data_IF_399029456930
#
_entry.id   IF_399029456930
#
_cell.length_a   1.000
_cell.length_b   1.000
_cell.length_c   1.000
_cell.angle_alpha   90.00
_cell.angle_beta   90.00
_cell.angle_gamma   90.00
#
_symmetry.space_group_name_H-M   'P 1'
#
loop_
_entity.id
_entity.type
_entity.pdbx_description
1 polymer ?
#
# COMPACT_ATOMS: atom_id res chain seq x y z
N UNK A 1 -8.69 -0.85 2.03
CA UNK A 1 -7.88 -0.08 3.23
C UNK A 1 -6.77 -1.40 4.13
N UNK A 2 -5.27 -1.27 3.92
CA UNK A 2 -4.73 -2.33 4.77
C UNK A 2 -3.79 -1.55 5.68
N UNK A 3 -4.24 -1.23 6.74
CA UNK A 3 -3.45 -0.16 7.69
C UNK A 3 -4.29 -0.17 9.03
N UNK A 4 -3.64 0.88 9.88
CA UNK A 4 -4.29 0.71 11.45
C UNK A 4 -3.54 0.12 12.11
N UNK A 5 -2.70 0.45 13.01
CA UNK A 5 -2.15 -0.32 14.18
C UNK A 5 -2.52 0.44 15.64
N UNK A 6 -2.31 -0.22 16.60
CA UNK A 6 -2.11 0.19 18.11
C UNK A 6 -2.46 1.85 18.19
N UNK A 7 -1.67 2.46 17.47
CA UNK A 7 -0.71 4.23 17.29
C UNK A 7 -1.52 4.60 16.61
N UNK A 8 -2.16 3.89 15.61
CA UNK A 8 -2.30 4.93 14.41
C UNK A 8 -3.53 4.79 13.55
N UNK A 9 -4.83 4.82 14.41
CA UNK A 9 -6.09 4.52 14.01
C UNK A 9 -6.88 5.65 12.64
N UNK A 10 -6.35 7.16 12.79
CA UNK A 10 -7.18 7.78 12.33
C UNK A 10 -6.40 7.79 10.45
N UNK A 11 -5.47 7.49 10.51
CA UNK A 11 -4.81 7.52 8.86
C UNK A 11 -5.54 6.51 8.19
N UNK A 12 -5.65 5.21 8.61
CA UNK A 12 -6.72 4.13 7.78
C UNK A 12 -8.06 4.87 6.86
N UNK A 13 -8.52 5.71 8.47
CA UNK A 13 -9.93 6.11 8.06
C UNK A 13 -10.35 7.14 7.08
N UNK A 14 -9.43 8.25 7.18
CA UNK A 14 -9.26 8.90 5.88
C UNK A 14 -8.95 8.83 4.70
N UNK A 15 -7.95 7.63 4.63
CA UNK A 15 -7.90 6.81 3.25
C UNK A 15 -9.34 6.34 2.85
N UNK A 16 -9.88 5.51 3.72
CA UNK A 16 -10.54 4.68 3.58
C UNK A 16 -12.17 6.20 3.00
N UNK A 17 -12.61 6.87 3.97
CA UNK A 17 -13.65 7.78 3.74
C UNK A 17 -13.43 8.43 2.11
N UNK A 18 -12.13 8.78 1.78
CA UNK A 18 -11.79 9.91 0.84
C UNK A 18 -12.61 8.71 -0.49
N UNK A 19 -12.01 7.53 -0.08
CA UNK A 19 -12.25 6.65 -1.24
C UNK A 19 -13.91 6.60 -1.63
N UNK A 20 -14.36 6.74 -0.54
CA UNK A 20 -16.06 6.57 -0.79
C UNK A 20 -16.71 8.15 -1.19
N UNK A 21 -16.15 9.15 -0.88
CA UNK A 21 -16.22 10.40 -0.91
C UNK A 21 -15.83 10.89 -2.35
N UNK A 22 -14.91 10.12 -3.15
CA UNK A 22 -14.50 10.21 -4.48
C UNK A 22 -15.21 9.43 -5.29
N UNK A 23 -16.63 8.81 -4.81
CA UNK A 23 -17.47 7.86 -5.02
C UNK A 23 -17.23 6.00 -5.50
N UNK A 24 -16.52 5.82 -4.80
CA UNK A 24 -15.97 4.44 -4.63
C UNK A 24 -17.38 3.93 -3.64
N UNK A 25 -18.08 2.76 -4.48
CA UNK A 25 -19.38 2.15 -3.97
C UNK A 25 -19.02 1.39 -2.18
N UNK A 26 -18.05 0.49 -2.21
CA UNK A 26 -17.73 -0.07 -0.74
C UNK A 26 -15.81 0.57 -0.40
N UNK A 27 -15.70 0.43 0.91
CA UNK A 27 -14.60 0.82 1.22
C UNK A 27 -14.57 0.22 2.27
N UNK A 28 -13.54 -1.27 2.21
CA UNK A 28 -12.63 -2.27 3.49
C UNK A 28 -11.62 -1.64 3.83
N UNK A 29 -11.84 -1.82 5.57
CA UNK A 29 -10.21 -1.17 5.96
C UNK A 29 -10.00 -2.80 6.80
N UNK A 30 -9.27 -3.06 6.61
CA UNK A 30 -8.21 -4.40 7.24
C UNK A 30 -7.02 -3.85 8.25
N UNK A 31 -7.20 -3.68 9.76
CA UNK A 31 -6.81 -3.25 10.50
C UNK A 31 -6.56 -4.14 11.98
N UNK A 32 -5.86 -3.69 12.53
CA UNK A 32 -5.87 -4.27 14.15
C UNK A 32 -6.85 -4.42 15.04
N UNK A 33 -7.17 -5.16 15.54
CA UNK A 33 -8.32 -5.35 16.70
C UNK A 33 -8.30 -3.83 17.42
N UNK A 34 -7.19 -3.07 18.09
CA UNK A 34 -7.37 -2.35 18.48
C UNK A 34 -7.84 -1.06 17.78
N UNK A 35 -7.56 -0.82 16.75
CA UNK A 35 -7.40 0.08 15.53
C UNK A 35 -9.15 0.44 15.44
N UNK A 36 -9.57 -0.96 15.25
CA UNK A 36 -11.13 -1.25 14.72
C UNK A 36 -12.60 -0.37 15.42
N UNK A 37 -12.12 -0.59 16.58
CA UNK A 37 -13.31 0.24 17.61
C UNK A 37 -13.05 1.83 17.37
N UNK A 38 -12.26 2.29 17.21
CA UNK A 38 -12.30 3.66 16.62
C UNK A 38 -12.27 3.85 15.42
N UNK A 39 -11.78 3.07 14.74
CA UNK A 39 -11.80 3.42 12.96
C UNK A 39 -13.63 3.43 12.36
N UNK A 40 -14.15 2.37 13.51
CA UNK A 40 -16.04 2.50 12.98
C UNK A 40 -16.69 3.13 13.84
N UNK A 41 -16.24 3.96 14.58
CA UNK A 41 -16.88 4.90 15.71
C UNK A 41 -16.76 6.92 14.89
N UNK A 42 -16.27 6.43 13.53
CA UNK A 42 -15.79 7.58 13.07
C UNK A 42 -16.72 7.70 11.68
N UNK A 43 -17.29 6.75 11.14
CA UNK A 43 -18.32 6.55 10.54
C UNK A 43 -18.65 4.69 10.12
N UNK A 44 -20.08 4.71 9.86
CA UNK A 44 -20.84 3.65 9.77
C UNK A 44 -20.89 2.96 8.38
N UNK A 45 -20.42 3.72 7.68
CA UNK A 45 -20.00 3.65 5.74
C UNK A 45 -19.15 2.46 5.71
N UNK A 46 -18.30 2.82 6.47
CA UNK A 46 -16.68 1.60 6.54
C UNK A 46 -17.32 0.20 7.12
N UNK A 47 -16.76 -0.64 5.51
CA UNK A 47 -16.52 -1.75 6.71
C UNK A 47 -15.28 -2.41 7.12
N UNK A 48 -15.02 -2.26 7.96
CA UNK A 48 -13.91 -2.74 9.10
C UNK A 48 -13.34 -3.94 9.60
N UNK A 49 -12.68 -4.89 9.40
CA UNK A 49 -11.96 -5.72 9.53
C UNK A 49 -10.81 -6.11 10.68
N UNK A 50 -11.13 -6.18 11.33
CA UNK A 50 -10.07 -6.36 13.07
C UNK A 50 -9.35 -7.70 12.57
N UNK A 51 -8.65 -8.19 11.66
CA UNK A 51 -8.22 -9.11 11.14
C UNK A 51 -6.40 -9.49 11.86
N UNK A 52 -6.50 -7.93 11.64
CA UNK A 52 -4.52 -7.87 11.65
C UNK A 52 -3.90 -7.98 13.23
N UNK A 53 -2.84 -8.62 13.24
CA UNK A 53 -2.14 -8.75 14.63
C UNK A 53 -0.39 -8.49 14.18
N UNK A 54 -0.38 -7.43 15.70
CA UNK A 54 1.24 -7.34 15.87
C UNK A 54 1.93 -8.06 16.93
N UNK A 55 3.24 -8.44 16.87
CA UNK A 55 4.13 -9.10 17.06
C UNK A 55 3.87 -9.39 18.89
N UNK A 56 3.27 -7.84 19.56
CA UNK A 56 3.20 -8.54 21.20
C UNK A 56 1.70 -9.58 21.23
N UNK A 57 0.60 -10.02 20.57
CA UNK A 57 -0.40 -10.69 20.46
C UNK A 57 -0.13 -11.17 20.37
N UNK A 58 1.08 -11.86 19.48
CA UNK A 58 1.22 -13.81 18.70
C UNK A 58 2.54 -14.06 19.34
N UNK A 59 2.16 -15.44 19.83
CA UNK A 59 3.45 -16.46 20.53
C UNK A 59 3.91 -17.06 19.03
N UNK A 60 5.17 -17.08 19.31
CA UNK A 60 6.44 -17.40 17.90
C UNK A 60 6.14 -18.82 17.67
N UNK A 61 5.73 -19.58 18.24
CA UNK A 61 5.01 -20.68 17.50
C UNK A 61 3.44 -21.13 17.09
N UNK A 62 3.07 -19.84 16.80
CA UNK A 62 1.89 -19.55 16.30
C UNK A 62 1.85 -18.30 15.27
N UNK A 63 3.06 -17.76 15.08
CA UNK A 63 3.35 -16.95 13.62
C UNK A 63 2.72 -17.50 12.63
N UNK A 64 3.30 -18.64 12.25
CA UNK A 64 2.88 -19.05 11.02
C UNK A 64 1.42 -18.87 10.52
N UNK A 65 0.94 -19.64 11.58
CA UNK A 65 -0.69 -19.81 11.66
C UNK A 65 -1.08 -18.92 11.66
N UNK A 66 -0.87 -18.10 11.98
CA UNK A 66 -1.71 -16.81 12.55
C UNK A 66 -1.74 -15.96 10.72
N UNK A 67 -0.35 -15.71 10.79
CA UNK A 67 0.08 -15.35 9.27
C UNK A 67 -0.83 -15.84 8.11
N UNK A 68 -0.81 -17.14 7.80
CA UNK A 68 -1.64 -17.40 7.18
C UNK A 68 -3.18 -17.38 7.31
N UNK A 69 -3.78 -17.62 8.48
CA UNK A 69 -4.88 -17.57 8.81
C UNK A 69 -5.50 -15.87 8.10
N UNK A 70 -4.41 -14.99 8.46
CA UNK A 70 -4.53 -13.28 8.27
C UNK A 70 -5.11 -13.05 6.54
N UNK A 71 -3.65 -13.88 5.77
CA UNK A 71 -3.65 -14.07 4.71
C UNK A 71 -5.15 -14.63 3.98
N UNK A 72 -5.27 -15.60 4.51
CA UNK A 72 -6.69 -16.23 4.47
C UNK A 72 -7.93 -15.48 4.21
N UNK A 73 -8.48 -14.77 5.42
CA UNK A 73 -9.13 -13.61 5.56
C UNK A 73 -9.04 -12.81 4.51
N UNK A 74 -8.23 -11.74 4.07
CA UNK A 74 -7.64 -10.98 3.17
C UNK A 74 -8.44 -11.64 1.91
N UNK A 75 -8.45 -12.89 1.78
CA UNK A 75 -8.47 -13.24 0.46
C UNK A 75 -9.95 -13.64 0.02
N UNK A 76 -10.73 -14.24 0.95
CA UNK A 76 -11.89 -13.80 0.57
C UNK A 76 -12.31 -12.65 0.34
N UNK A 77 -12.37 -11.20 0.31
CA UNK A 77 -12.35 -10.51 0.15
C UNK A 77 -11.52 -9.96 -1.25
N UNK A 78 -10.47 -9.81 -1.52
CA UNK A 78 -10.05 -9.66 -2.38
C UNK A 78 -9.97 -9.54 -3.87
N UNK A 79 -10.71 -10.64 -3.95
CA UNK A 79 -10.69 -11.18 -5.43
C UNK A 79 -12.15 -10.32 -6.16
N UNK A 80 -12.51 -9.29 -4.72
CA UNK A 80 -13.62 -8.44 -5.40
C UNK A 80 -13.46 -7.02 -5.23
N UNK A 81 -12.20 -6.58 -4.95
CA UNK A 81 -11.65 -5.38 -4.92
C UNK A 81 -10.59 -5.17 -6.38
N UNK A 82 -11.31 -3.23 -6.86
CA UNK A 82 -11.05 -2.93 -8.15
C UNK A 82 -9.64 -2.65 -7.23
N UNK A 83 -9.29 -2.01 -6.35
CA UNK A 83 -8.06 -2.08 -6.01
C UNK A 83 -7.74 -2.32 -4.51
N UNK A 84 -6.45 -2.03 -3.78
CA UNK A 84 -6.14 -1.90 -2.20
C UNK A 84 -5.42 -1.12 -2.45
N UNK A 85 -5.32 -0.18 -1.03
CA UNK A 85 -4.15 0.45 -0.55
C UNK A 85 -3.75 0.05 0.57
N UNK A 86 -2.16 0.22 0.73
CA UNK A 86 -1.14 -0.26 1.72
C UNK A 86 -0.65 0.82 2.09
N UNK A 87 -0.53 0.54 3.86
CA UNK A 87 0.68 1.38 4.46
C UNK A 87 -0.25 2.56 5.35
N UNK A 88 -1.33 3.05 5.00
CA UNK A 88 -1.83 4.24 5.90
C UNK A 88 -2.33 4.02 7.30
N UNK A 89 -0.90 4.27 7.94
CA UNK A 89 -1.04 4.21 9.85
C UNK A 89 -0.52 2.74 10.14
N UNK A 90 -0.05 1.86 8.91
CA UNK A 90 0.21 0.21 9.48
C UNK A 90 1.33 0.21 10.87
N UNK A 91 2.33 1.23 10.81
CA UNK A 91 3.46 1.28 11.79
C UNK A 91 4.64 0.34 11.25
N UNK A 92 5.06 0.22 12.61
CA UNK A 92 6.29 -0.64 11.77
C UNK A 92 6.53 -2.31 12.98
N UNK A 93 5.40 -2.68 12.88
CA UNK A 93 6.16 -4.25 13.66
C UNK A 93 6.60 -4.69 12.77
N UNK A 94 8.01 -5.71 12.99
CA UNK A 94 8.01 -6.70 11.96
C UNK A 94 6.94 -7.89 11.76
N UNK A 95 6.41 -8.61 12.39
CA UNK A 95 5.19 -9.57 12.40
C UNK A 95 3.94 -9.14 11.39
N UNK A 96 3.48 -7.84 11.40
CA UNK A 96 2.75 -7.00 10.91
C UNK A 96 3.25 -7.16 9.64
N UNK A 97 4.33 -6.45 9.15
CA UNK A 97 4.96 -6.10 8.13
C UNK A 97 5.32 -7.33 7.56
N UNK A 98 6.07 -8.26 7.81
CA UNK A 98 5.70 -9.90 6.92
C UNK A 98 3.91 -9.77 6.48
N UNK A 99 3.60 -9.67 7.41
CA UNK A 99 1.81 -10.23 6.70
C UNK A 99 1.34 -9.41 5.96
N UNK A 100 1.52 -8.16 6.06
CA UNK A 100 1.20 -7.38 5.03
C UNK A 100 2.04 -7.73 3.55
N UNK A 101 3.44 -8.26 3.85
CA UNK A 101 4.01 -8.53 2.43
C UNK A 101 3.46 -9.53 2.06
N UNK A 102 3.53 -10.84 2.69
CA UNK A 102 2.45 -11.55 2.36
C UNK A 102 1.15 -11.20 1.24
N UNK A 103 0.38 -10.08 2.01
CA UNK A 103 -1.25 -9.89 0.76
C UNK A 103 -0.50 -8.98 0.12
N UNK A 104 0.67 -8.30 -0.21
CA UNK A 104 0.81 -7.46 -1.35
C UNK A 104 1.25 -8.52 -2.37
N UNK A 105 2.23 -9.73 -1.88
CA UNK A 105 2.57 -10.50 -2.90
C UNK A 105 1.30 -11.28 -3.32
N UNK A 106 0.35 -11.96 -3.13
CA UNK A 106 -0.70 -12.18 -3.67
C UNK A 106 -1.59 -11.19 -4.22
N UNK A 107 -1.58 -9.79 -3.98
CA UNK A 107 -2.27 -8.94 -4.61
C UNK A 107 -1.82 -8.95 -6.11
N UNK A 108 -0.40 -8.62 -6.32
CA UNK A 108 0.47 -8.40 -7.10
C UNK A 108 0.10 -10.46 -7.95
N UNK A 109 0.31 -11.32 -7.57
CA UNK A 109 -0.43 -12.71 -8.67
C UNK A 109 -1.66 -12.77 -9.11
N UNK A 110 -2.37 -11.83 -8.23
CA UNK A 110 -4.27 -12.06 -8.60
C UNK A 110 -3.95 -10.62 -9.25
N UNK A 111 -2.96 -9.65 -9.83
CA UNK A 111 -2.92 -8.50 -10.72
C UNK A 111 -3.81 -7.93 -9.84
N UNK A 112 -3.78 -7.24 -8.53
CA UNK A 112 -5.05 -5.98 -7.92
C UNK A 112 -4.21 -4.91 -7.98
N UNK A 113 -4.33 -3.73 -8.61
CA UNK A 113 -3.98 -2.62 -8.47
C UNK A 113 -3.64 -2.17 -6.56
N UNK A 114 -2.83 -1.66 -6.88
CA UNK A 114 -1.94 -1.34 -5.10
C UNK A 114 -1.75 0.22 -5.44
N UNK A 115 -1.79 1.20 -4.31
CA UNK A 115 -1.23 2.20 -3.88
C UNK A 115 -0.55 1.57 -2.65
N UNK A 116 0.59 2.16 -2.76
CA UNK A 116 1.34 2.23 -1.55
C UNK A 116 1.61 3.35 -0.68
N UNK A 117 1.82 3.06 0.54
CA UNK A 117 1.81 5.00 1.44
C UNK A 117 2.19 4.69 2.63
N UNK A 118 2.88 6.03 3.26
CA UNK A 118 3.26 5.83 4.49
C UNK A 118 4.48 4.38 4.80
N UNK A 119 4.15 4.00 5.57
CA UNK A 119 4.50 2.80 6.61
C UNK A 119 4.55 1.64 5.21
N UNK A 120 3.90 1.66 4.64
CA UNK A 120 3.72 0.76 3.09
C UNK A 120 4.96 0.91 2.49
N UNK A 121 5.43 2.54 1.95
CA UNK A 121 6.90 2.25 1.27
C UNK A 121 7.58 2.17 2.53
N UNK A 122 8.06 2.10 3.60
CA UNK A 122 8.89 2.05 4.82
C UNK A 122 9.66 0.21 4.14
N UNK A 123 7.98 -0.44 4.08
CA UNK A 123 7.96 -2.13 3.64
C UNK A 123 8.78 -2.40 2.04
N UNK A 124 8.23 -1.54 1.21
CA UNK A 124 8.68 -1.61 0.01
C UNK A 124 10.53 -1.85 0.20
N UNK A 125 11.18 -0.25 0.78
CA UNK A 125 11.92 0.11 0.74
C UNK A 125 13.02 -0.79 1.53
N UNK A 126 12.53 -2.00 2.34
CA UNK A 126 13.12 -2.86 2.75
C UNK A 126 12.88 -4.12 2.09
N UNK A 127 12.06 -4.60 1.26
CA UNK A 127 11.52 -5.70 0.37
C UNK A 127 10.92 -5.02 -1.27
N UNK A 128 12.12 -4.76 -1.67
CA UNK A 128 12.01 -4.27 -3.31
C UNK A 128 10.79 -4.63 -4.03
N UNK A 129 11.48 -6.57 -4.01
CA UNK A 129 10.53 -7.38 -4.59
C UNK A 129 8.99 -7.75 -4.64
N UNK A 130 8.43 -6.62 -3.83
CA UNK A 130 6.75 -6.91 -3.13
C UNK A 130 6.50 -6.37 -4.39
N UNK A 131 7.01 -5.10 -5.12
CA UNK A 131 6.47 -4.29 -6.34
C UNK A 131 7.51 -4.33 -7.60
N UNK A 132 8.61 -5.13 -7.70
CA UNK A 132 9.25 -5.52 -8.74
C UNK A 132 8.40 -5.99 -9.91
N UNK A 133 8.31 -5.60 -11.17
CA UNK A 133 7.67 -5.59 -12.21
C UNK A 133 6.07 -5.65 -11.68
N UNK A 134 5.78 -4.70 -11.19
CA UNK A 134 4.28 -4.77 -10.77
C UNK A 134 3.82 -2.97 -11.24
N UNK A 135 3.20 -3.72 -12.54
CA UNK A 135 2.74 -2.10 -13.60
C UNK A 135 1.33 -1.72 -12.78
N UNK A 136 1.25 -2.40 -12.36
CA UNK A 136 -0.16 -2.16 -11.52
C UNK A 136 -0.19 -1.03 -10.32
N UNK A 137 1.44 -1.12 -9.58
CA UNK A 137 1.63 -0.71 -8.19
C UNK A 137 1.75 0.51 -8.29
N UNK A 138 1.39 1.79 -7.68
CA UNK A 138 1.63 2.99 -7.35
C UNK A 138 2.41 3.45 -5.88
N UNK A 139 3.72 4.08 -6.23
CA UNK A 139 3.86 4.81 -4.97
C UNK A 139 3.63 5.93 -4.70
N UNK A 140 3.12 6.30 -3.45
CA UNK A 140 3.16 7.78 -3.00
C UNK A 140 4.06 8.65 -2.01
N UNK A 141 4.90 8.45 -2.08
CA UNK A 141 6.24 8.85 -1.59
C UNK A 141 5.98 10.43 -1.33
N UNK A 142 6.30 10.48 0.39
CA UNK A 142 6.51 12.30 0.32
C UNK A 142 8.50 12.30 0.17
N UNK A 143 9.06 13.72 0.03
CA UNK A 143 10.16 13.91 -0.02
C UNK A 143 11.35 13.03 0.56
N UNK A 144 11.20 12.41 1.25
CA UNK A 144 12.00 11.89 2.73
C UNK A 144 11.85 10.41 2.22
N UNK A 145 10.69 10.19 2.25
CA UNK A 145 10.51 8.94 1.79
C UNK A 145 10.60 8.21 -0.06
N UNK A 146 11.27 9.42 -1.17
CA UNK A 146 11.57 9.38 -1.65
C UNK A 146 13.19 8.80 -2.28
N UNK A 147 13.76 10.14 -0.95
CA UNK A 147 15.16 9.82 -0.94
C UNK A 147 15.75 8.68 -0.49
N UNK A 148 15.09 8.09 0.11
CA UNK A 148 15.14 6.81 1.04
C UNK A 148 14.98 5.92 -0.03
N UNK A 149 13.98 5.46 -0.52
CA UNK A 149 13.72 4.83 -1.92
C UNK A 149 14.92 5.08 -2.92
N UNK A 150 15.12 5.85 -3.74
CA UNK A 150 15.87 6.42 -4.49
C UNK A 150 17.63 6.01 -4.15
N UNK A 151 17.81 6.17 -2.78
CA UNK A 151 18.81 5.45 -2.34
C UNK A 151 19.33 4.27 -2.08
N UNK A 152 17.99 3.65 -1.87
CA UNK A 152 18.12 1.79 -1.77
C UNK A 152 18.17 1.43 -3.08
N UNK A 153 17.67 1.90 -4.25
CA UNK A 153 17.17 1.44 -5.35
C UNK A 153 18.34 1.75 -6.78
N UNK A 154 18.70 2.96 -6.33
CA UNK A 154 19.49 3.65 -7.37
C UNK A 154 21.13 3.60 -6.84
N UNK A 155 21.21 3.23 -5.63
CA UNK A 155 22.68 3.37 -4.99
C UNK A 155 22.95 4.79 -5.01
N UNK A 156 22.61 5.81 -5.16
CA UNK A 156 22.81 7.16 -5.76
C UNK A 156 22.11 8.17 -4.52
N UNK A 157 23.08 9.62 -4.14
CA UNK A 157 22.76 10.44 -3.71
C UNK A 157 21.59 11.06 -4.20
N UNK A 158 20.15 11.71 -3.35
CA UNK A 158 19.66 12.44 -3.93
C UNK A 158 19.78 13.41 -3.93
N UNK A 159 19.79 14.23 -5.56
CA UNK A 159 20.09 15.87 -5.49
C UNK A 159 18.74 16.37 -6.44
N UNK A 160 18.41 17.25 -5.86
CA UNK A 160 17.36 18.36 -6.04
C UNK A 160 17.69 18.85 -7.50
N UNK A 161 18.68 19.10 -7.99
CA UNK A 161 18.99 19.27 -9.47
C UNK A 161 18.53 18.20 -10.71
N UNK A 162 18.61 16.89 -10.49
CA UNK A 162 18.18 15.54 -10.98
C UNK A 162 17.20 15.06 -10.63
N UNK A 163 16.62 15.38 -9.56
CA UNK A 163 14.93 14.51 -9.05
C UNK A 163 14.41 14.15 -10.33
N UNK A 164 13.90 15.33 -11.10
CA UNK A 164 13.22 14.41 -11.77
C UNK A 164 14.23 13.32 -12.80
N UNK A 165 15.65 13.42 -13.55
CA UNK A 165 16.24 11.87 -14.15
C UNK A 165 16.13 10.78 -13.14
N UNK A 166 16.30 11.33 -11.93
CA UNK A 166 16.36 10.12 -10.85
C UNK A 166 15.09 9.28 -10.44
N UNK A 167 13.72 10.22 -10.77
CA UNK A 167 12.81 9.40 -10.49
C UNK A 167 12.19 8.82 -12.33
N UNK A 168 12.79 9.15 -12.95
CA UNK A 168 12.54 8.66 -14.52
C UNK A 168 13.40 7.64 -14.61
N UNK A 169 14.40 7.44 -14.50
CA UNK A 169 15.18 6.22 -14.23
C UNK A 169 14.76 5.28 -13.13
N UNK A 170 13.91 5.69 -11.68
CA UNK A 170 13.67 4.70 -10.81
C UNK A 170 12.32 4.09 -11.16
N UNK A 171 11.37 4.84 -12.18
CA UNK A 171 10.06 4.49 -12.70
C UNK A 171 10.57 3.09 -14.12
N UNK A 172 11.62 3.71 -14.40
CA UNK A 172 12.02 2.93 -15.64
C UNK A 172 12.78 1.14 -15.33
N UNK A 173 12.92 1.66 -13.99
CA UNK A 173 14.17 -0.12 -13.73
C UNK A 173 13.24 -0.70 -13.31
N UNK A 174 11.59 -0.15 -13.05
CA UNK A 174 10.84 -1.57 -12.25
C UNK A 174 9.40 -1.29 -12.45
N UNK A 175 9.22 -0.42 -13.79
CA UNK A 175 7.63 -0.17 -14.01
C UNK A 175 6.55 0.42 -13.42
N UNK A 176 7.19 0.79 -12.30
CA UNK A 176 5.86 1.20 -11.60
C UNK A 176 5.28 2.81 -11.68
N UNK A 177 4.59 3.13 -11.23
CA UNK A 177 4.19 4.41 -11.35
C UNK A 177 4.27 5.20 -10.04
N UNK A 178 5.26 6.28 -10.10
CA UNK A 178 5.51 7.19 -9.02
C UNK A 178 5.32 8.34 -8.79
N UNK A 179 4.45 8.46 -7.72
CA UNK A 179 3.61 10.10 -7.70
C UNK A 179 4.31 10.73 -6.12
N UNK A 180 5.35 11.60 -6.51
CA UNK A 180 5.71 12.40 -5.38
C UNK A 180 4.74 13.63 -5.05
N UNK A 181 3.71 13.58 -4.00
CA UNK A 181 3.25 14.33 -3.15
C UNK A 181 4.25 15.13 -2.22
N UNK A 182 4.71 16.23 -2.87
CA UNK A 182 5.19 17.88 -2.19
C UNK A 182 4.56 18.81 -1.58
N UNK A 183 3.42 18.44 -1.13
CA UNK A 183 2.96 19.44 -0.09
C UNK A 183 3.89 20.17 0.93
N UNK A 184 4.52 21.25 0.39
CA UNK A 184 3.92 22.66 0.91
C UNK A 184 5.14 23.28 -0.19
N UNK A 185 4.72 24.39 -1.10
CA UNK A 185 5.36 25.25 -1.40
C UNK A 185 6.79 24.95 -2.08
N UNK A 186 6.22 25.20 -3.57
CA UNK A 186 7.58 25.36 -4.79
C UNK A 186 7.21 23.76 -5.38
N UNK A 187 7.47 23.78 -6.42
CA UNK A 187 8.19 22.38 -7.44
C UNK A 187 6.99 21.45 -7.58
N UNK A 188 6.26 21.33 -8.81
CA UNK A 188 5.50 20.58 -9.69
C UNK A 188 4.99 19.07 -9.13
N UNK A 189 3.83 18.87 -8.84
CA UNK A 189 3.29 17.37 -8.80
C UNK A 189 3.60 16.83 -10.59
N UNK A 190 4.65 15.84 -10.39
CA UNK A 190 5.24 15.17 -11.37
C UNK A 190 4.26 13.83 -11.35
N UNK A 191 3.69 14.32 -12.25
CA UNK A 191 2.67 12.55 -12.75
C UNK A 191 3.41 12.34 -13.73
N UNK A 192 3.40 11.02 -13.73
CA UNK A 192 3.82 10.19 -15.15
C UNK A 192 2.55 9.20 -14.84
N UNK A 193 1.54 9.80 -16.09
CA UNK A 193 0.73 8.81 -16.36
C UNK A 193 0.87 8.19 -17.68
N UNK A 194 1.24 6.88 -17.98
CA UNK A 194 1.49 6.70 -19.46
C UNK A 194 0.31 5.57 -19.87
N UNK A 195 0.17 4.62 -18.31
CA UNK A 195 -0.28 2.87 -18.92
C UNK A 195 -1.20 2.41 -18.12
N UNK A 196 -1.17 2.95 -16.77
CA UNK A 196 -1.95 2.13 -15.96
C UNK A 196 -3.25 1.56 -16.34
N UNK A 197 -4.29 2.59 -16.75
CA UNK A 197 -5.50 2.22 -17.08
C UNK A 197 -5.51 1.38 -18.08
N UNK A 198 -4.98 1.91 -18.85
CA UNK A 198 -5.01 0.92 -20.06
C UNK A 198 -4.66 -0.65 -19.70
N UNK A 199 -3.54 -0.75 -19.02
CA UNK A 199 -3.02 -2.29 -18.63
C UNK A 199 -4.22 -2.68 -17.39
N UNK A 200 -4.77 -2.16 -16.68
CA UNK A 200 -5.75 -2.58 -16.16
C UNK A 200 -6.95 -3.22 -16.37
N UNK A 201 -7.27 -2.52 -17.75
CA UNK A 201 -8.45 -2.90 -18.63
C UNK A 201 -8.24 -4.30 -19.23
N UNK A 202 -6.78 -4.16 -19.73
CA UNK A 202 -6.66 -5.60 -20.68
C UNK A 202 -6.49 -6.97 -19.45
N UNK A 203 -6.03 -6.56 -18.46
CA UNK A 203 -5.73 -7.68 -17.42
C UNK A 203 -7.14 -8.40 -16.74
N UNK A 204 -7.76 -7.23 -16.76
CA UNK A 204 -9.67 -7.64 -16.32
C UNK A 204 -10.03 -8.27 -17.20
N UNK A 205 -10.08 -8.11 -18.31
CA UNK A 205 -10.21 -9.02 -19.66
C UNK A 205 -10.31 -10.33 -19.59
N UNK A 206 -8.56 -10.57 -18.99
CA UNK A 206 -8.22 -11.85 -19.36
C UNK A 206 -8.95 -13.16 -18.37
N UNK A 207 -9.36 -12.21 -17.47
CA UNK A 207 -9.89 -12.40 -15.92
C UNK A 207 -11.34 -13.46 -15.92
N UNK A 208 -11.91 -12.71 -17.38
CA UNK A 208 -13.55 -12.55 -17.42
C UNK A 208 -13.72 -13.82 -18.38
N UNK A 209 -12.45 -14.37 -18.53
CA UNK A 209 -12.73 -15.68 -19.63
C UNK A 209 -12.52 -16.45 -19.19
#
# INVERSE_FOLDING_TARGET
IIGGCREYTGAPYFAAISALRVGADLSHVFCTKDAATVIKSYSPELIVHPILEESYSVRDDERESVSSSILAEVIKWMERFDCIVVGPGLGRDSFLMDCVGNIMRHARQANIPTVVDGDGLFLITNNIGLVEDNSLAILTPNVYEYKRLVQKVLNCEVNEENASEQLTALCQKYEQNIYCIFLLMFICNLVFFQNWWCNYHEERKSRSN
#
